data_IF_911684768833
#
_entry.id   IF_911684768833
#
_cell.length_a   1.000
_cell.length_b   1.000
_cell.length_c   1.000
_cell.angle_alpha   90.00
_cell.angle_beta   90.00
_cell.angle_gamma   90.00
#
_symmetry.space_group_name_H-M   'P 1'
#
loop_
_entity.id
_entity.type
_entity.pdbx_description
1 polymer ?
#
# COMPACT_ATOMS: atom_id res chain seq x y z
N UNK A 1 39.61 -9.67 -9.52
CA UNK A 1 38.27 -9.35 -10.20
C UNK A 1 38.06 -7.79 -9.47
N UNK A 2 38.61 -6.84 -9.90
CA UNK A 2 38.01 -5.58 -9.58
C UNK A 2 36.64 -5.27 -9.77
N UNK A 3 35.91 -5.07 -9.23
CA UNK A 3 34.47 -4.23 -9.66
C UNK A 3 35.00 -2.94 -9.62
N UNK A 4 34.70 -2.58 -11.22
CA UNK A 4 34.22 -0.99 -11.23
C UNK A 4 33.66 -0.17 -10.11
N UNK A 5 34.16 0.68 -9.70
CA UNK A 5 32.87 1.39 -9.05
C UNK A 5 31.87 2.14 -9.49
N UNK A 6 31.76 2.00 -11.04
CA UNK A 6 30.57 2.42 -12.21
C UNK A 6 29.76 1.24 -12.45
N UNK A 7 30.23 0.21 -12.10
CA UNK A 7 29.42 -0.97 -12.36
C UNK A 7 28.18 -1.51 -11.03
N UNK A 8 28.93 -1.20 -9.32
CA UNK A 8 27.86 -1.22 -8.99
C UNK A 8 27.09 0.11 -8.58
N UNK A 9 27.16 1.19 -9.15
CA UNK A 9 26.43 2.00 -9.02
C UNK A 9 25.23 1.66 -10.11
N UNK A 10 25.45 0.91 -11.21
CA UNK A 10 24.55 1.02 -12.15
C UNK A 10 23.76 -0.50 -11.84
N UNK A 11 24.20 -1.23 -10.83
CA UNK A 11 23.55 -2.15 -10.57
C UNK A 11 22.25 -1.61 -9.22
N UNK A 12 23.13 -0.89 -8.34
CA UNK A 12 22.05 -0.29 -7.42
C UNK A 12 20.78 0.43 -8.13
N UNK A 13 21.24 1.45 -9.05
CA UNK A 13 20.20 1.88 -9.56
C UNK A 13 19.32 1.05 -10.21
N UNK A 14 19.55 0.17 -11.10
CA UNK A 14 18.57 -0.94 -11.49
C UNK A 14 17.83 -1.80 -10.35
N UNK A 15 18.22 -2.28 -9.42
CA UNK A 15 17.59 -2.83 -8.13
C UNK A 15 16.85 -1.81 -7.53
N UNK A 16 16.82 -0.10 -7.69
CA UNK A 16 16.56 0.10 -7.41
C UNK A 16 15.12 0.79 -7.72
N UNK A 17 15.19 0.81 -9.09
CA UNK A 17 13.97 0.84 -10.29
C UNK A 17 13.41 -0.53 -10.39
N UNK A 18 13.45 -1.61 -10.39
CA UNK A 18 12.82 -2.46 -10.06
C UNK A 18 11.94 -2.75 -8.66
N UNK A 19 12.41 -2.48 -7.74
CA UNK A 19 11.96 -2.25 -6.69
C UNK A 19 11.08 -1.71 -6.59
N UNK A 20 10.97 0.09 -6.82
CA UNK A 20 9.32 0.59 -7.59
C UNK A 20 8.31 0.15 -7.83
N UNK A 21 8.67 -1.00 -8.39
CA UNK A 21 7.20 -1.70 -9.23
C UNK A 21 6.72 -1.96 -8.35
N UNK A 22 5.53 -1.49 -8.16
CA UNK A 22 4.50 -2.64 -7.25
C UNK A 22 3.23 -2.56 -8.33
N UNK A 23 2.65 -4.24 -7.48
CA UNK A 23 1.24 -4.66 -8.06
C UNK A 23 0.17 -4.44 -7.50
N UNK A 24 -1.18 -3.97 -8.12
CA UNK A 24 -1.91 -4.05 -6.85
C UNK A 24 -3.03 -4.85 -7.72
N UNK A 25 -3.52 -5.81 -7.03
CA UNK A 25 -4.47 -6.38 -7.28
C UNK A 25 -6.28 -5.73 -7.83
N UNK A 26 -6.81 -5.82 -8.33
CA UNK A 26 -8.10 -5.41 -8.95
C UNK A 26 -9.31 -4.54 -7.90
N UNK A 27 -9.18 -5.68 -6.78
CA UNK A 27 -9.76 -5.14 -5.87
C UNK A 27 -9.48 -4.48 -4.38
N UNK A 28 -8.12 -4.18 -4.87
CA UNK A 28 -7.30 -2.85 -4.00
C UNK A 28 -6.89 -1.73 -4.71
N UNK A 29 -6.70 -0.77 -3.50
CA UNK A 29 -6.70 0.76 -4.09
C UNK A 29 -5.68 1.13 -3.90
N UNK A 30 -4.11 1.57 -4.20
CA UNK A 30 -3.15 2.37 -3.37
C UNK A 30 -3.12 3.81 -3.27
N UNK A 31 -3.59 3.75 -1.85
CA UNK A 31 -3.34 5.17 -0.96
C UNK A 31 -2.07 5.52 -0.52
N UNK A 32 -1.47 6.63 -1.38
CA UNK A 32 -0.05 7.30 -1.63
C UNK A 32 0.15 8.23 -1.24
N UNK A 33 1.28 8.59 0.03
CA UNK A 33 1.89 9.53 0.29
C UNK A 33 2.82 10.33 -0.21
N UNK A 34 3.01 11.63 -0.28
CA UNK A 34 4.30 11.73 -1.15
C UNK A 34 4.61 13.48 -0.17
N UNK A 35 6.07 12.62 0.19
CA UNK A 35 6.22 13.45 1.58
C UNK A 35 5.54 14.20 2.70
N UNK A 36 4.53 13.35 3.04
CA UNK A 36 3.27 12.89 4.23
C UNK A 36 2.26 13.94 3.69
N UNK A 37 1.87 14.32 2.39
CA UNK A 37 1.02 14.20 1.74
C UNK A 37 0.19 13.58 0.87
N UNK A 38 -1.07 13.46 1.26
CA UNK A 38 -1.87 12.38 0.53
C UNK A 38 -2.04 12.91 -1.20
N UNK A 39 -1.42 11.88 -2.38
CA UNK A 39 -1.94 12.40 -3.62
C UNK A 39 -3.45 12.29 -3.35
N UNK A 40 -4.41 13.35 -4.44
CA UNK A 40 -5.72 13.70 -4.51
C UNK A 40 -6.67 12.38 -5.08
N UNK A 41 -5.54 11.52 -5.54
CA UNK A 41 -6.31 10.39 -6.10
C UNK A 41 -6.22 9.03 -5.99
N UNK A 42 -6.35 8.08 -5.24
CA UNK A 42 -6.25 7.24 -4.65
C UNK A 42 -5.50 5.96 -6.30
N UNK A 43 -4.30 5.95 -6.44
CA UNK A 43 -4.42 4.96 -7.75
C UNK A 43 -4.78 3.53 -7.52
N UNK A 44 -5.22 3.50 -9.21
CA UNK A 44 -5.92 2.42 -9.20
C UNK A 44 -5.23 0.46 -9.54
N UNK A 45 -6.23 -0.12 -9.86
CA UNK A 45 -5.71 -1.63 -9.88
C UNK A 45 -4.56 -1.60 -11.08
N UNK A 46 -3.68 -2.53 -11.10
CA UNK A 46 -2.62 -2.50 -12.00
C UNK A 46 -1.03 -2.12 -11.39
N UNK A 47 -0.18 -1.97 -12.48
CA UNK A 47 1.50 -1.48 -12.43
C UNK A 47 1.21 -0.43 -11.78
N UNK A 48 1.88 0.12 -10.89
CA UNK A 48 2.27 1.23 -10.48
C UNK A 48 3.20 1.48 -9.86
N UNK A 49 4.36 2.61 -10.14
CA UNK A 49 5.75 3.27 -9.27
C UNK A 49 5.13 3.69 -8.59
N UNK A 50 6.20 3.70 -6.99
CA UNK A 50 6.22 4.29 -5.76
C UNK A 50 7.87 4.06 -5.69
N UNK A 51 8.15 5.41 -5.21
CA UNK A 51 9.48 5.97 -5.28
C UNK A 51 9.69 5.55 -3.47
N UNK A 52 10.37 4.64 -3.06
CA UNK A 52 10.85 5.17 -1.67
C UNK A 52 12.00 5.87 -1.46
N UNK A 53 12.45 7.01 -0.81
CA UNK A 53 11.34 7.19 0.69
C UNK A 53 10.30 8.04 0.54
N UNK A 54 10.24 9.05 -0.82
CA UNK A 54 9.66 10.29 -0.97
C UNK A 54 7.99 9.97 -1.00
N UNK A 55 7.66 8.23 -1.86
CA UNK A 55 6.59 7.81 -1.93
C UNK A 55 6.72 7.25 -0.64
N UNK A 56 5.42 7.11 0.31
CA UNK A 56 4.45 5.60 0.97
C UNK A 56 3.65 5.42 0.52
N UNK A 57 2.81 4.08 0.37
CA UNK A 57 2.32 3.12 -0.22
C UNK A 57 1.12 2.82 0.77
N UNK A 58 -0.15 3.13 1.53
CA UNK A 58 -0.73 2.26 1.83
C UNK A 58 -1.96 0.88 1.07
N UNK A 59 -1.89 -0.08 1.44
CA UNK A 59 -3.02 -0.56 -0.07
C UNK A 59 -4.09 -0.80 0.66
N UNK A 60 -5.37 -0.97 0.38
CA UNK A 60 -6.29 -0.70 0.75
C UNK A 60 -7.68 -1.14 0.14
N UNK A 61 -8.07 -2.73 1.19
CA UNK A 61 -9.59 -3.64 0.12
C UNK A 61 -10.17 -2.46 -0.50
N UNK A 62 -11.09 -2.91 -1.25
CA UNK A 62 -12.23 -2.75 -1.31
C UNK A 62 -13.58 -3.66 -1.25
N UNK A 63 -12.79 -4.54 -0.94
CA UNK A 63 -13.81 -6.07 -0.74
C UNK A 63 -15.10 -5.36 0.95
N UNK A 64 -15.73 -5.75 0.77
CA UNK A 64 -17.20 -5.98 2.18
C UNK A 64 -16.20 -6.53 2.69
N UNK A 65 -16.05 -6.26 4.29
CA UNK A 65 -15.72 -6.80 5.53
C UNK A 65 -17.15 -7.21 6.54
N UNK A 66 -17.19 -8.65 6.61
CA UNK A 66 -18.60 -8.73 7.92
C UNK A 66 -17.50 -8.89 9.09
N UNK A 67 -18.00 -8.00 10.17
CA UNK A 67 -17.84 -7.80 11.44
C UNK A 67 -19.11 -8.57 12.33
N UNK A 68 -18.43 -9.13 13.05
CA UNK A 68 -18.75 -9.78 14.17
C UNK A 68 -19.22 -9.31 14.87
N UNK A 69 -20.73 -8.89 15.87
CA UNK A 69 -20.69 -8.19 17.00
C UNK A 69 -21.01 -9.21 17.83
N UNK A 70 -19.55 -8.57 18.95
CA UNK A 70 -20.00 -9.27 20.22
C UNK A 70 -21.24 -9.18 20.79
N UNK A 71 -21.85 -10.76 21.20
CA UNK A 71 -23.09 -10.52 22.56
C UNK A 71 -22.89 -9.89 23.64
N UNK A 72 -24.11 -9.24 23.93
CA UNK A 72 -24.18 -8.01 24.74
C UNK A 72 -25.25 -8.75 25.70
N UNK A 73 -25.38 -8.47 26.89
CA UNK A 73 -26.66 -8.69 28.09
C UNK A 73 -27.48 -7.72 27.51
N UNK A 74 -28.32 -7.14 27.14
CA UNK A 74 -29.66 -6.52 27.25
C UNK A 74 -30.27 -6.90 27.92
N UNK A 75 -31.22 -5.60 28.67
CA UNK A 75 -32.55 -6.18 29.48
C UNK A 75 -33.25 -5.26 28.62
N UNK A 76 -34.52 -5.50 28.31
CA UNK A 76 -35.64 -4.91 27.42
C UNK A 76 -36.43 -3.85 28.07
N UNK A 77 -37.05 -3.29 27.37
CA UNK A 77 -37.92 -1.95 27.77
C UNK A 77 -39.11 -2.59 28.76
N UNK A 78 -39.17 -3.67 28.24
CA UNK A 78 -40.14 -4.57 29.50
C UNK A 78 -39.61 -5.21 30.88
N UNK A 79 -38.18 -5.15 30.66
CA UNK A 79 -37.52 -5.20 32.00
C UNK A 79 -37.38 -7.27 31.93
N UNK A 80 -37.41 -7.86 30.78
CA UNK A 80 -37.14 -8.80 30.46
C UNK A 80 -35.49 -8.91 29.83
#
# INVERSE_FOLDING_TARGET
MQFSPLLIVVAIVLLYLVSSIKILAEYERGVIFRLGKLLPQPKGPGVILVFAPIDRIGRVSLRTIVLDVPPQDVITRDNV
#
